data_IF_482226215838
#
_entry.id   IF_482226215838
#
_cell.length_a   1.000
_cell.length_b   1.000
_cell.length_c   1.000
_cell.angle_alpha   90.00
_cell.angle_beta   90.00
_cell.angle_gamma   90.00
#
_symmetry.space_group_name_H-M   'P 1'
#
loop_
_entity.id
_entity.type
_entity.pdbx_description
1 polymer ?
#
# COMPACT_ATOMS: atom_id res chain seq x y z
N UNK A 1 7.17 -31.47 1.49
CA UNK A 1 6.33 -30.18 1.78
C UNK A 1 6.87 -29.29 0.39
N UNK A 2 6.76 -28.98 -0.73
CA UNK A 2 6.98 -28.16 -1.47
C UNK A 2 7.34 -26.59 -1.08
N UNK A 3 8.87 -26.31 -0.42
CA UNK A 3 9.10 -25.12 0.05
C UNK A 3 8.69 -24.11 -0.99
N UNK A 4 7.80 -22.96 -0.85
CA UNK A 4 7.15 -22.09 -1.52
C UNK A 4 8.25 -20.97 -1.55
N UNK A 5 9.65 -21.27 -2.23
CA UNK A 5 10.49 -19.78 -2.46
C UNK A 5 9.83 -18.34 -2.20
N UNK A 6 9.88 -17.51 -1.76
CA UNK A 6 9.84 -16.34 -1.88
C UNK A 6 11.39 -15.08 -2.16
N UNK A 7 10.85 -14.24 -2.88
CA UNK A 7 12.36 -13.76 -3.26
C UNK A 7 12.99 -13.17 -2.13
N UNK A 8 14.23 -12.79 -2.42
CA UNK A 8 14.65 -12.42 -0.69
C UNK A 8 14.31 -10.92 -0.11
N UNK A 9 14.39 -10.84 1.01
CA UNK A 9 14.31 -9.20 1.41
C UNK A 9 14.97 -8.39 1.22
N UNK A 10 15.16 -7.37 0.70
CA UNK A 10 16.46 -6.75 0.08
C UNK A 10 16.31 -5.26 1.07
N UNK A 11 15.58 -5.15 1.43
CA UNK A 11 15.37 -3.64 2.21
C UNK A 11 16.62 -3.32 3.54
N UNK A 12 16.58 -2.57 3.44
CA UNK A 12 18.09 -1.69 4.66
C UNK A 12 17.59 -1.69 5.49
N UNK A 13 17.88 -2.86 6.72
CA UNK A 13 17.79 -2.63 8.10
C UNK A 13 18.77 -2.63 8.81
N UNK A 14 19.36 -1.61 10.20
CA UNK A 14 20.64 -1.73 10.90
C UNK A 14 21.14 -2.71 11.17
N UNK A 15 21.92 -3.07 11.21
CA UNK A 15 23.00 -3.90 11.66
C UNK A 15 23.22 -4.08 12.90
N UNK A 16 23.39 -3.18 13.85
CA UNK A 16 23.53 -2.71 14.91
C UNK A 16 22.14 -2.11 15.71
N UNK A 17 20.90 -2.72 15.62
CA UNK A 17 20.22 -1.82 16.03
C UNK A 17 19.76 -0.80 17.68
N UNK A 18 19.37 0.00 17.69
CA UNK A 18 19.74 0.38 19.25
C UNK A 18 18.41 -0.26 20.01
N UNK A 19 19.65 -0.76 21.33
CA UNK A 19 18.91 -1.43 22.00
C UNK A 19 17.91 -0.38 22.99
N UNK A 20 16.42 -0.25 22.28
CA UNK A 20 15.67 0.61 23.31
C UNK A 20 14.10 -0.11 23.54
N UNK A 21 13.94 0.22 24.48
CA UNK A 21 12.64 -0.77 24.62
C UNK A 21 11.09 -1.22 23.76
N UNK A 22 11.19 -0.13 23.10
CA UNK A 22 10.44 -0.19 21.95
C UNK A 22 10.39 -1.18 21.08
N UNK A 23 11.96 -0.81 20.64
CA UNK A 23 11.94 -1.95 19.53
C UNK A 23 12.32 -4.01 20.07
N UNK A 24 12.40 -3.79 21.40
CA UNK A 24 12.67 -4.70 22.20
C UNK A 24 11.31 -5.69 22.55
N UNK A 25 10.06 -4.41 22.65
CA UNK A 25 8.87 -4.73 22.99
C UNK A 25 8.57 -5.59 21.26
N UNK A 26 8.71 -4.66 20.40
CA UNK A 26 8.16 -4.78 19.26
C UNK A 26 8.43 -5.82 18.52
N UNK A 27 9.62 -5.82 18.67
CA UNK A 27 10.80 -7.79 18.57
C UNK A 27 9.84 -8.90 19.15
N UNK A 28 9.51 -8.72 20.10
CA UNK A 28 9.45 -9.52 21.30
C UNK A 28 7.81 -10.15 20.64
N UNK A 29 7.14 -8.73 20.51
CA UNK A 29 5.73 -8.95 19.57
C UNK A 29 5.35 -9.43 18.33
N UNK A 30 6.47 -9.40 17.46
CA UNK A 30 6.46 -9.83 16.22
C UNK A 30 7.29 -11.74 16.00
N UNK A 31 8.16 -12.08 17.18
CA UNK A 31 8.52 -13.12 16.79
C UNK A 31 8.90 -14.22 18.04
N UNK A 32 7.88 -13.90 18.87
CA UNK A 32 7.71 -14.91 20.27
C UNK A 32 6.63 -15.57 19.73
N UNK A 33 6.89 -16.85 19.61
CA UNK A 33 5.69 -17.99 19.56
C UNK A 33 4.46 -18.12 20.48
N UNK A 34 4.47 -17.48 21.84
CA UNK A 34 3.82 -17.40 22.79
C UNK A 34 2.59 -16.15 22.59
N UNK A 35 1.42 -16.98 22.78
CA UNK A 35 0.22 -16.00 22.54
C UNK A 35 0.27 -15.21 24.00
N UNK A 36 0.63 -15.81 25.06
CA UNK A 36 0.48 -15.09 26.44
C UNK A 36 1.84 -13.94 26.29
N UNK A 37 2.67 -13.88 25.73
CA UNK A 37 3.96 -13.15 25.82
C UNK A 37 3.64 -12.25 24.59
N UNK A 38 3.37 -12.36 23.52
CA UNK A 38 2.67 -11.34 22.46
C UNK A 38 1.63 -10.41 23.12
N UNK A 39 0.52 -10.74 23.94
CA UNK A 39 0.04 -9.80 24.33
C UNK A 39 0.27 -9.04 25.20
N UNK A 40 1.26 -9.35 26.21
CA UNK A 40 2.02 -8.60 27.09
C UNK A 40 2.91 -7.90 26.42
N UNK A 41 3.81 -8.19 25.60
CA UNK A 41 4.70 -7.10 25.00
C UNK A 41 3.50 -5.74 24.33
N UNK A 42 2.22 -6.46 23.50
CA UNK A 42 1.27 -5.59 22.52
C UNK A 42 0.92 -4.73 23.84
N UNK A 43 0.51 -4.81 24.92
CA UNK A 43 0.24 -4.12 26.25
C UNK A 43 1.38 -2.76 26.43
N UNK A 44 2.44 -3.42 26.91
CA UNK A 44 4.09 -2.55 27.50
C UNK A 44 3.97 -1.63 26.33
N UNK A 45 4.07 -2.22 25.16
CA UNK A 45 4.27 -1.10 23.73
C UNK A 45 3.82 -0.03 23.64
N UNK A 46 1.78 -0.01 23.94
CA UNK A 46 0.97 0.63 23.70
C UNK A 46 1.40 1.48 24.83
N UNK A 47 1.55 0.81 25.85
CA UNK A 47 1.83 1.85 27.20
C UNK A 47 2.91 2.80 27.11
N UNK A 48 3.96 2.16 26.79
CA UNK A 48 5.18 3.40 26.44
C UNK A 48 4.90 4.40 25.21
N UNK A 49 4.30 3.84 24.45
CA UNK A 49 4.21 4.54 23.15
C UNK A 49 3.17 5.84 23.35
N UNK A 50 2.04 5.80 24.37
CA UNK A 50 1.02 6.90 24.68
C UNK A 50 1.78 7.69 25.73
N UNK A 51 2.94 7.00 26.52
CA UNK A 51 3.90 7.81 27.70
C UNK A 51 4.48 8.83 26.54
N UNK A 52 5.06 8.62 25.66
CA UNK A 52 5.82 9.32 24.65
C UNK A 52 5.03 10.06 23.95
N UNK A 53 4.22 10.18 23.33
CA UNK A 53 2.92 10.70 23.02
C UNK A 53 2.07 12.27 24.32
N UNK A 54 1.92 11.09 25.07
CA UNK A 54 1.85 12.62 26.82
C UNK A 54 2.71 13.40 25.99
N UNK A 55 4.13 13.40 25.91
CA UNK A 55 5.03 13.99 26.99
C UNK A 55 5.82 14.48 25.63
N UNK A 56 5.23 14.61 24.74
CA UNK A 56 6.05 14.77 23.37
C UNK A 56 7.39 14.26 22.98
N UNK A 57 7.62 13.26 23.38
CA UNK A 57 8.66 12.92 23.25
C UNK A 57 8.92 12.16 21.56
N UNK A 58 8.69 12.86 20.65
CA UNK A 58 7.77 12.00 19.46
C UNK A 58 9.16 11.60 18.54
N UNK A 59 10.44 12.23 18.48
CA UNK A 59 11.85 11.43 18.11
C UNK A 59 11.96 10.24 17.92
N UNK A 60 11.82 9.99 19.55
CA UNK A 60 12.61 8.24 19.61
C UNK A 60 11.53 7.41 19.61
N UNK A 61 10.05 7.70 19.08
CA UNK A 61 8.79 7.45 18.14
C UNK A 61 9.60 7.04 16.48
N UNK A 62 10.01 7.69 16.01
CA UNK A 62 10.11 8.12 14.53
C UNK A 62 11.59 6.83 14.38
N UNK A 63 12.80 7.49 15.20
CA UNK A 63 13.93 6.72 15.32
C UNK A 63 13.52 5.26 15.55
N UNK A 64 12.31 4.89 16.77
CA UNK A 64 12.31 3.19 16.70
C UNK A 64 11.86 2.70 15.20
N UNK A 65 11.20 3.51 14.66
CA UNK A 65 10.12 2.83 13.54
C UNK A 65 11.91 2.52 12.33
N UNK A 66 12.17 3.71 12.20
CA UNK A 66 14.03 3.68 11.41
C UNK A 66 14.37 2.80 11.51
N UNK A 67 14.78 2.49 13.07
CA UNK A 67 15.78 1.64 13.83
C UNK A 67 15.25 0.06 13.81
N UNK A 68 14.55 -0.43 13.59
CA UNK A 68 13.69 -1.55 13.07
C UNK A 68 13.95 -2.65 12.54
N UNK A 69 14.79 -3.53 13.04
CA UNK A 69 16.01 -4.65 12.27
C UNK A 69 15.00 -5.59 10.98
N UNK A 70 13.94 -5.70 11.15
CA UNK A 70 13.18 -6.42 10.22
C UNK A 70 11.98 -5.96 9.68
N UNK A 71 11.53 -6.41 8.88
CA UNK A 71 9.81 -5.84 8.47
C UNK A 71 8.64 -6.45 9.10
N UNK A 72 9.00 -7.21 9.82
CA UNK A 72 7.93 -8.16 10.75
C UNK A 72 8.10 -7.40 12.70
N UNK A 73 9.10 -6.86 12.48
CA UNK A 73 9.55 -5.74 13.97
C UNK A 73 9.03 -4.53 13.58
N UNK A 74 8.90 -4.11 12.37
CA UNK A 74 8.96 -2.77 11.88
C UNK A 74 6.82 -2.81 11.96
N UNK A 75 6.26 -3.98 11.54
CA UNK A 75 4.83 -4.00 10.89
C UNK A 75 4.23 -4.08 13.03
N UNK A 76 5.20 -4.32 13.57
CA UNK A 76 4.62 -4.99 15.07
C UNK A 76 4.38 -3.23 15.68
N UNK A 77 5.38 -2.93 15.52
CA UNK A 77 5.94 -1.33 16.44
C UNK A 77 4.89 -0.35 15.62
N UNK A 78 4.80 -0.76 13.91
CA UNK A 78 3.57 0.52 13.25
C UNK A 78 2.04 -0.10 13.73
N UNK A 79 1.87 -1.17 13.78
CA UNK A 79 0.47 -1.62 14.62
C UNK A 79 0.46 -1.07 16.08
N UNK A 80 0.60 -0.83 16.33
CA UNK A 80 0.84 -0.12 18.18
C UNK A 80 0.99 1.02 18.10
N UNK A 81 1.51 1.32 16.96
CA UNK A 81 1.26 3.06 17.09
C UNK A 81 -0.15 3.50 16.50
N UNK A 82 -0.66 2.08 15.78
CA UNK A 82 -2.42 3.17 15.36
C UNK A 82 -3.02 2.41 16.22
N UNK A 83 -2.72 1.49 17.04
CA UNK A 83 -3.49 0.82 18.12
C UNK A 83 -3.77 2.17 19.45
N UNK A 84 -2.49 3.43 19.39
CA UNK A 84 -2.48 4.19 20.24
C UNK A 84 -3.42 5.26 20.20
N UNK A 85 -3.58 5.35 18.61
CA UNK A 85 -4.44 6.11 17.85
C UNK A 85 -5.55 6.47 17.32
N UNK A 86 -6.20 5.23 18.39
CA UNK A 86 -7.57 4.79 17.78
C UNK A 86 -8.00 5.63 19.07
N UNK A 87 -9.53 5.33 18.48
CA UNK A 87 -10.30 6.13 19.70
C UNK A 87 -10.42 5.70 21.13
N UNK A 88 -9.96 5.90 22.47
CA UNK A 88 -10.82 4.80 23.62
C UNK A 88 -11.42 5.57 24.53
N UNK A 89 -11.47 6.68 23.98
CA UNK A 89 -12.28 7.34 25.02
C UNK A 89 -12.88 8.28 25.15
N UNK A 90 -14.63 8.29 25.58
CA UNK A 90 -15.54 9.56 25.38
C UNK A 90 -14.89 10.97 25.21
N UNK A 91 -15.01 11.61 24.00
CA UNK A 91 -14.87 13.06 23.72
C UNK A 91 -13.70 12.49 22.47
N UNK A 92 -12.79 11.63 22.41
CA UNK A 92 -11.99 11.75 21.26
C UNK A 92 -12.57 10.87 19.72
N UNK A 93 -11.83 11.42 19.03
CA UNK A 93 -12.39 11.43 17.92
C UNK A 93 -11.76 10.21 17.12
N UNK A 94 -12.38 9.17 15.99
CA UNK A 94 -11.68 8.12 15.44
C UNK A 94 -11.09 9.05 13.91
N UNK A 95 -9.67 8.93 13.27
CA UNK A 95 -9.72 9.28 11.83
C UNK A 95 -9.53 8.01 11.30
N UNK A 96 -10.28 8.17 9.87
CA UNK A 96 -10.34 7.22 8.93
C UNK A 96 -9.86 8.09 7.87
N UNK A 97 -9.59 6.93 6.83
CA UNK A 97 -9.26 7.50 5.51
C UNK A 97 -9.85 6.25 4.63
N UNK A 98 -10.62 6.38 3.35
CA UNK A 98 -10.63 5.53 2.30
C UNK A 98 -10.14 6.03 1.29
N UNK A 99 -9.40 4.83 1.00
CA UNK A 99 -8.27 4.66 -0.68
C UNK A 99 -9.46 4.83 -1.33
N UNK A 100 -9.14 5.38 -2.69
CA UNK A 100 -9.37 5.39 -4.29
C UNK A 100 -8.71 5.52 -5.07
N UNK A 101 -8.02 3.98 -5.50
CA UNK A 101 -6.94 4.00 -6.35
C UNK A 101 -7.79 4.29 -7.99
N UNK A 102 -6.95 5.24 -8.41
CA UNK A 102 -7.43 5.73 -10.03
C UNK A 102 -6.65 5.03 -10.65
N UNK A 103 -7.21 4.18 -12.31
CA UNK A 103 -6.04 3.95 -13.44
C UNK A 103 -6.61 4.78 -14.46
N UNK A 104 -5.52 5.65 -14.78
CA UNK A 104 -5.93 6.50 -15.72
C UNK A 104 -5.15 5.95 -17.04
N UNK A 105 -6.15 6.34 -18.19
CA UNK A 105 -5.65 6.44 -19.94
C UNK A 105 -5.88 8.11 -20.71
N UNK A 106 -4.77 8.90 -20.68
CA UNK A 106 -4.73 10.15 -21.58
C UNK A 106 -4.46 10.29 -22.58
N UNK A 107 -4.52 10.64 -23.96
CA UNK A 107 -3.81 10.97 -25.37
C UNK A 107 -2.85 12.27 -24.69
N UNK A 108 -3.15 13.12 -23.88
CA UNK A 108 -2.11 14.42 -23.36
C UNK A 108 -2.08 14.44 -22.04
N UNK A 109 -1.57 14.90 -21.52
CA UNK A 109 -1.81 15.34 -20.24
C UNK A 109 -3.19 16.34 -19.08
N UNK A 110 -3.66 15.48 -18.42
CA UNK A 110 -4.32 16.54 -17.83
C UNK A 110 -4.69 16.74 -16.08
N UNK A 111 -5.40 17.32 -16.06
CA UNK A 111 -5.80 18.35 -14.96
C UNK A 111 -6.92 17.65 -14.25
N UNK A 112 -7.34 16.49 -13.17
CA UNK A 112 -9.28 16.58 -12.58
C UNK A 112 -9.35 17.36 -11.13
N UNK A 113 -10.46 17.80 -10.76
CA UNK A 113 -10.37 18.17 -9.51
C UNK A 113 -10.82 17.06 -8.86
N UNK A 114 -10.18 17.06 -7.77
CA UNK A 114 -10.52 16.06 -6.57
C UNK A 114 -11.39 16.35 -5.59
N UNK A 115 -12.98 16.85 -6.18
CA UNK A 115 -13.87 17.21 -5.69
C UNK A 115 -14.34 16.08 -4.93
N UNK A 116 -15.03 15.82 -3.59
CA UNK A 116 -16.23 14.92 -2.93
C UNK A 116 -17.08 14.81 -3.44
N UNK A 117 -17.75 13.92 -4.40
CA UNK A 117 -19.25 13.58 -4.41
C UNK A 117 -19.61 13.25 -2.91
N UNK A 118 -19.92 14.16 -1.61
CA UNK A 118 -20.07 13.77 -0.38
C UNK A 118 -21.86 13.23 -0.20
N UNK A 119 -22.85 13.69 -1.27
CA UNK A 119 -24.02 13.84 -1.23
C UNK A 119 -24.46 12.17 -1.68
N UNK A 120 -23.98 11.95 -3.18
CA UNK A 120 -24.09 10.39 -3.68
C UNK A 120 -22.87 9.24 -3.04
N UNK A 121 -21.79 9.51 -2.29
CA UNK A 121 -20.89 8.60 -1.20
C UNK A 121 -21.60 8.52 -0.13
N UNK A 122 -22.47 9.09 0.66
CA UNK A 122 -23.00 9.24 1.51
C UNK A 122 -24.63 7.97 0.91
N UNK A 123 -25.21 8.17 0.55
CA UNK A 123 -26.02 8.10 -0.25
C UNK A 123 -26.00 6.64 -0.27
N UNK A 124 -25.06 6.09 -1.16
CA UNK A 124 -24.19 5.01 -1.15
C UNK A 124 -24.04 4.22 0.03
N UNK A 125 -22.97 4.80 0.93
CA UNK A 125 -22.39 4.22 2.29
C UNK A 125 -24.32 3.75 3.07
N UNK A 126 -24.97 4.81 3.18
CA UNK A 126 -26.09 4.63 4.11
C UNK A 126 -26.95 3.05 3.55
N UNK A 127 -26.75 2.72 2.41
CA UNK A 127 -27.45 1.57 1.99
C UNK A 127 -26.75 0.10 2.59
N UNK A 128 -25.39 0.39 3.09
CA UNK A 128 -24.80 -0.77 3.72
C UNK A 128 -25.00 -0.53 5.29
N UNK A 129 -25.42 -1.30 6.00
CA UNK A 129 -25.57 -1.54 7.77
C UNK A 129 -24.07 -1.16 8.08
N UNK A 130 -23.23 -1.64 8.22
CA UNK A 130 -21.50 -1.91 7.81
C UNK A 130 -20.80 -0.83 7.62
N UNK A 131 -21.53 -0.11 7.07
CA UNK A 131 -20.77 1.68 6.49
C UNK A 131 -21.38 2.59 7.01
N UNK A 132 -22.77 2.50 8.11
CA UNK A 132 -23.31 3.67 8.13
C UNK A 132 -22.83 4.74 9.09
N UNK A 133 -21.91 4.09 9.99
CA UNK A 133 -20.75 4.38 10.96
C UNK A 133 -20.22 6.04 10.29
N UNK A 134 -19.74 5.68 8.82
CA UNK A 134 -19.01 6.52 8.12
C UNK A 134 -19.63 7.70 7.81
N UNK A 135 -21.02 7.77 7.89
CA UNK A 135 -22.20 8.83 7.63
C UNK A 135 -22.85 9.71 8.68
N UNK A 136 -22.67 9.05 9.77
CA UNK A 136 -23.19 9.74 11.30
C UNK A 136 -22.36 10.32 11.83
N UNK A 137 -22.76 11.52 12.64
CA UNK A 137 -21.85 12.47 13.45
C UNK A 137 -20.28 12.69 12.79
N UNK A 138 -20.46 12.50 11.55
CA UNK A 138 -18.16 12.65 10.91
C UNK A 138 -18.33 13.77 10.17
N UNK A 139 -17.15 14.19 10.12
CA UNK A 139 -16.30 15.54 9.06
C UNK A 139 -15.83 15.20 8.18
N UNK A 140 -16.08 15.30 7.34
CA UNK A 140 -15.11 14.81 6.21
C UNK A 140 -15.05 15.85 5.43
N UNK A 141 -13.42 15.82 4.73
CA UNK A 141 -13.04 16.96 3.63
C UNK A 141 -13.67 17.06 2.20
N UNK A 142 -13.76 18.31 1.77
CA UNK A 142 -14.88 18.26 0.91
C UNK A 142 -14.13 17.95 -0.88
N UNK A 143 -12.79 17.20 -0.70
CA UNK A 143 -11.75 17.13 -1.79
C UNK A 143 -10.72 15.82 -1.27
N UNK A 144 -10.81 14.95 -2.27
CA UNK A 144 -9.68 13.87 -1.66
C UNK A 144 -8.09 14.28 -1.81
N UNK A 145 -7.63 13.95 -0.83
CA UNK A 145 -6.02 13.68 -0.29
C UNK A 145 -5.32 13.31 -1.28
N UNK A 146 -4.47 13.83 -1.38
CA UNK A 146 -3.46 13.40 -2.09
C UNK A 146 -2.10 12.44 -1.26
N UNK A 147 -1.78 11.40 -1.77
CA UNK A 147 -0.52 10.66 -0.32
C UNK A 147 0.31 11.08 -0.14
N UNK A 148 1.11 12.20 -0.90
CA UNK A 148 2.01 13.24 -0.25
C UNK A 148 1.45 13.53 1.24
N UNK A 149 0.33 14.20 1.19
CA UNK A 149 -0.13 15.17 1.96
C UNK A 149 -0.72 14.36 3.08
N UNK A 150 -1.53 13.45 2.68
CA UNK A 150 -1.58 12.35 4.14
C UNK A 150 -0.40 11.69 4.86
N UNK A 151 0.33 11.15 3.97
CA UNK A 151 1.60 10.72 4.65
C UNK A 151 2.71 11.69 4.99
N UNK A 152 2.58 12.76 5.22
CA UNK A 152 3.47 13.72 5.46
C UNK A 152 2.86 13.94 6.93
N UNK A 153 1.54 13.80 7.36
CA UNK A 153 1.31 14.00 9.29
C UNK A 153 2.05 12.67 9.50
N UNK A 154 2.52 13.36 10.81
CA UNK A 154 3.36 12.56 11.95
C UNK A 154 2.39 12.08 12.61
N UNK A 155 3.23 11.15 13.32
CA UNK A 155 1.60 9.97 14.21
C UNK A 155 1.37 11.09 15.85
N UNK A 156 2.77 11.92 16.11
CA UNK A 156 2.26 12.62 17.43
C UNK A 156 1.05 13.83 16.58
N UNK A 157 0.75 14.58 15.38
CA UNK A 157 -0.01 15.51 14.98
C UNK A 157 -1.55 14.36 15.04
N UNK A 158 -1.33 13.58 14.30
CA UNK A 158 -2.80 12.34 14.55
C UNK A 158 -2.82 12.55 16.20
N UNK A 159 -1.97 12.01 16.75
CA UNK A 159 -2.50 12.03 18.68
C UNK A 159 -3.06 13.03 19.03
N UNK A 160 -2.43 14.39 18.69
CA UNK A 160 -2.98 15.86 19.19
C UNK A 160 -4.66 15.95 18.82
N UNK A 161 -4.59 15.85 17.15
CA UNK A 161 -6.03 15.55 16.42
C UNK A 161 -6.76 15.23 16.69
N UNK A 162 -6.59 13.89 17.63
CA UNK A 162 -7.87 12.51 17.86
C UNK A 162 -8.31 13.83 19.50
N UNK A 163 -8.07 14.03 20.00
CA UNK A 163 -8.34 14.25 21.58
C UNK A 163 -9.58 15.04 21.60
N UNK A 164 -9.95 15.70 20.78
CA UNK A 164 -11.80 16.29 20.36
C UNK A 164 -11.76 16.55 19.17
N UNK A 165 -13.18 17.04 18.86
CA UNK A 165 -13.57 17.32 17.79
C UNK A 165 -12.84 19.06 17.33
N UNK A 166 -12.96 19.60 18.31
CA UNK A 166 -11.83 21.09 17.69
C UNK A 166 -10.34 21.10 17.78
N UNK A 167 -9.81 20.22 17.99
CA UNK A 167 -8.53 19.54 17.71
C UNK A 167 -8.48 18.77 16.15
N UNK A 168 -9.35 18.35 15.86
CA UNK A 168 -9.99 17.37 15.06
C UNK A 168 -10.33 18.17 13.69
N UNK A 169 -11.21 19.59 13.73
CA UNK A 169 -11.62 20.59 12.70
C UNK A 169 -10.63 21.26 12.57
N UNK A 170 -9.38 21.37 13.68
CA UNK A 170 -8.11 22.18 12.93
C UNK A 170 -7.14 21.77 12.57
N UNK A 171 -7.02 20.52 12.76
CA UNK A 171 -6.16 19.60 11.84
C UNK A 171 -6.68 19.30 10.42
N UNK A 172 -7.56 19.43 10.05
CA UNK A 172 -8.62 19.23 8.95
C UNK A 172 -7.99 20.35 7.86
N UNK A 173 -8.08 22.00 8.50
CA UNK A 173 -7.44 23.21 7.73
C UNK A 173 -5.90 22.97 7.47
N UNK A 174 -5.30 21.64 7.50
CA UNK A 174 -4.18 21.79 7.20
C UNK A 174 -4.06 21.70 5.55
N UNK A 175 -4.70 20.20 5.70
CA UNK A 175 -5.42 20.34 4.31
C UNK A 175 -5.56 21.23 2.66
N UNK A 176 -5.44 21.05 1.73
CA UNK A 176 -5.88 22.32 0.86
C UNK A 176 -5.97 21.56 -0.35
N UNK A 177 -7.43 21.97 -1.43
CA UNK A 177 -7.60 21.02 -2.59
C UNK A 177 -6.28 21.06 -3.74
N UNK A 178 -6.18 19.81 -4.46
CA UNK A 178 -5.47 20.45 -5.21
C UNK A 178 -5.60 19.05 -6.53
N UNK A 179 -5.87 19.75 -7.93
CA UNK A 179 -5.99 18.72 -8.71
C UNK A 179 -5.07 17.33 -8.42
N UNK A 180 -5.50 16.60 -9.54
CA UNK A 180 -4.75 15.84 -9.89
C UNK A 180 -4.13 15.38 -10.86
N UNK A 181 -2.50 15.74 -11.30
CA UNK A 181 -2.29 15.55 -12.39
C UNK A 181 -1.76 13.73 -13.07
N UNK A 182 -2.51 13.72 -14.32
CA UNK A 182 -2.46 12.50 -15.30
C UNK A 182 -1.71 12.46 -16.17
N UNK A 183 -0.41 12.23 -16.57
CA UNK A 183 0.13 12.21 -17.75
C UNK A 183 -0.16 11.71 -18.99
N UNK A 184 0.97 12.02 -20.32
CA UNK A 184 0.21 11.18 -21.00
C UNK A 184 0.42 9.64 -20.98
N UNK A 185 -0.53 8.33 -21.70
CA UNK A 185 -0.38 7.65 -21.37
C UNK A 185 -1.27 6.62 -20.57
N UNK A 186 -0.94 5.68 -20.30
CA UNK A 186 -1.51 5.37 -18.91
C UNK A 186 -0.93 5.28 -17.39
N UNK A 187 -1.76 5.93 -16.17
CA UNK A 187 -1.04 6.33 -15.09
C UNK A 187 -2.06 5.16 -14.25
N UNK A 188 -1.16 5.15 -12.62
CA UNK A 188 -2.00 4.40 -11.25
C UNK A 188 -1.55 5.51 -9.98
N UNK A 189 -3.43 5.99 -9.82
CA UNK A 189 -2.63 6.68 -9.00
C UNK A 189 -3.51 6.46 -7.47
N UNK A 190 -3.32 7.23 -5.82
CA UNK A 190 -4.19 6.68 -5.20
C UNK A 190 -4.43 8.25 -4.53
N UNK A 191 -5.88 8.51 -4.27
CA UNK A 191 -6.32 9.47 -3.58
C UNK A 191 -7.26 9.20 -2.43
N UNK A 192 -7.36 9.71 -1.29
CA UNK A 192 -7.90 9.25 -0.12
C UNK A 192 -8.83 10.20 0.16
N UNK A 193 -10.26 9.88 0.78
CA UNK A 193 -11.42 10.48 1.49
C UNK A 193 -10.95 10.70 2.45
N UNK A 194 -10.55 11.63 3.46
CA UNK A 194 -10.20 11.79 4.63
C UNK A 194 -11.36 12.37 5.66
N UNK A 195 -11.59 12.09 6.95
CA UNK A 195 -12.79 12.05 8.14
C UNK A 195 -12.09 11.83 9.43
N UNK A 196 -13.25 12.30 10.22
CA UNK A 196 -13.18 11.71 11.57
C UNK A 196 -14.48 11.94 12.22
N UNK A 197 -14.94 11.23 13.25
CA UNK A 197 -16.38 10.63 13.78
C UNK A 197 -16.31 10.52 15.15
N UNK A 198 -16.87 9.77 15.87
CA UNK A 198 -16.92 9.38 17.00
C UNK A 198 -16.36 7.83 17.00
N UNK A 199 -16.45 7.28 17.89
CA UNK A 199 -15.73 6.28 18.25
C UNK A 199 -16.65 4.66 17.53
N UNK A 200 -17.76 5.51 17.28
CA UNK A 200 -18.58 4.30 16.45
C UNK A 200 -18.27 4.57 15.39
N UNK A 201 -17.59 4.79 14.53
CA UNK A 201 -16.51 4.98 13.04
C UNK A 201 -16.22 3.81 12.76
N UNK A 202 -15.21 3.28 14.02
CA UNK A 202 -14.31 2.12 14.33
C UNK A 202 -14.70 0.74 13.98
N UNK A 203 -16.35 0.71 14.06
CA UNK A 203 -17.02 -0.92 14.02
C UNK A 203 -17.03 -0.46 12.17
N UNK A 204 -17.05 0.30 10.96
CA UNK A 204 -16.96 0.27 9.72
C UNK A 204 -15.02 0.08 9.41
N UNK A 205 -14.20 0.38 10.01
CA UNK A 205 -12.88 0.43 9.73
C UNK A 205 -12.43 -0.98 9.53
N UNK A 206 -11.56 -1.43 8.39
CA UNK A 206 -11.06 -2.52 7.99
C UNK A 206 -11.17 -3.90 7.57
N UNK A 207 -13.14 -3.46 7.63
CA UNK A 207 -14.11 -4.63 6.61
C UNK A 207 -14.22 -4.60 5.31
N UNK A 208 -14.40 -5.57 4.89
CA UNK A 208 -14.28 -5.56 3.44
C UNK A 208 -15.94 -4.89 2.84
N UNK A 209 -15.66 -3.60 1.92
CA UNK A 209 -16.47 -3.34 1.16
C UNK A 209 -17.84 -4.01 0.71
N UNK A 210 -17.76 -5.87 0.87
CA UNK A 210 -18.49 -6.71 0.10
C UNK A 210 -19.54 -5.96 -0.50
N UNK A 211 -21.10 -5.66 -0.42
CA UNK A 211 -21.68 -5.56 -1.94
C UNK A 211 -21.56 -3.83 -2.30
N UNK A 212 -20.62 -2.87 -1.32
CA UNK A 212 -20.94 -1.47 -1.59
C UNK A 212 -19.61 -1.58 -2.50
N UNK A 213 -18.85 -2.27 -2.86
CA UNK A 213 -17.92 -2.01 -3.45
C UNK A 213 -18.23 -1.66 -4.87
N UNK A 214 -18.94 -2.25 -5.93
CA UNK A 214 -19.30 -1.86 -7.38
C UNK A 214 -19.91 -0.69 -7.17
N UNK A 215 -21.35 -0.37 -5.94
CA UNK A 215 -21.72 1.22 -6.59
C UNK A 215 -20.80 2.35 -6.08
N UNK A 216 -19.69 1.89 -5.31
CA UNK A 216 -18.83 2.60 -4.73
C UNK A 216 -18.01 2.87 -5.70
N UNK A 217 -17.63 1.92 -7.00
CA UNK A 217 -17.24 2.39 -8.19
C UNK A 217 -18.00 2.95 -9.23
N UNK A 218 -19.10 3.31 -9.20
CA UNK A 218 -19.70 3.88 -10.28
C UNK A 218 -19.85 5.26 -9.71
N UNK A 219 -20.33 5.67 -8.50
CA UNK A 219 -20.12 6.86 -7.62
C UNK A 219 -18.96 7.84 -8.26
N UNK A 220 -17.77 6.68 -7.90
CA UNK A 220 -16.50 8.00 -8.18
C UNK A 220 -16.45 7.81 -9.89
N UNK A 221 -17.10 6.70 -10.31
CA UNK A 221 -16.59 6.97 -11.97
C UNK A 221 -17.11 7.99 -12.66
N UNK A 222 -18.49 8.02 -12.34
CA UNK A 222 -19.37 9.37 -12.58
C UNK A 222 -18.82 10.94 -12.06
N UNK A 223 -18.38 11.22 -10.80
CA UNK A 223 -17.84 11.79 -9.97
C UNK A 223 -16.57 12.70 -10.63
N UNK A 224 -15.60 12.22 -11.17
CA UNK A 224 -14.81 11.70 -12.13
C UNK A 224 -14.41 11.57 -13.19
N UNK A 225 -15.97 11.48 -14.20
CA UNK A 225 -15.36 11.69 -16.08
C UNK A 225 -15.46 13.26 -15.99
N UNK A 226 -14.61 13.44 -16.85
CA UNK A 226 -13.76 13.92 -17.97
C UNK A 226 -13.45 13.58 -19.40
N UNK A 227 -13.93 14.69 -20.10
CA UNK A 227 -13.34 14.53 -21.32
C UNK A 227 -12.30 14.41 -22.18
N UNK A 228 -11.73 13.43 -22.83
CA UNK A 228 -10.21 12.98 -23.30
C UNK A 228 -10.06 12.08 -21.83
N UNK A 229 -10.47 11.52 -20.90
CA UNK A 229 -9.46 10.89 -20.19
C UNK A 229 -10.64 9.60 -19.92
N UNK A 230 -9.90 8.23 -20.24
CA UNK A 230 -10.38 6.88 -19.61
C UNK A 230 -9.95 6.92 -18.46
N UNK A 231 -11.12 6.35 -17.33
CA UNK A 231 -10.48 6.28 -15.79
C UNK A 231 -11.24 5.15 -15.49
N UNK A 232 -10.80 4.36 -14.32
CA UNK A 232 -11.35 3.48 -13.74
C UNK A 232 -11.03 4.02 -12.04
N UNK A 233 -12.18 3.74 -11.39
CA UNK A 233 -11.72 4.13 -10.16
C UNK A 233 -12.11 2.75 -9.39
N UNK A 234 -10.86 2.31 -8.44
CA UNK A 234 -11.10 0.95 -7.63
C UNK A 234 -11.05 1.49 -5.91
N UNK A 235 -12.36 1.89 -5.55
CA UNK A 235 -12.23 1.98 -3.58
C UNK A 235 -11.86 0.82 -2.99
N UNK A 236 -11.11 1.28 -1.81
CA UNK A 236 -10.71 0.49 -1.10
C UNK A 236 -11.73 0.19 0.15
N UNK A 237 -11.03 -0.73 1.16
CA UNK A 237 -12.12 -0.27 2.72
C UNK A 237 -11.33 0.80 3.35
N UNK A 238 -12.75 1.48 4.10
CA UNK A 238 -12.19 2.75 4.72
C UNK A 238 -11.03 2.42 6.20
N UNK A 239 -10.06 2.54 6.84
CA UNK A 239 -9.27 2.08 7.78
C UNK A 239 -8.45 3.30 8.55
N UNK A 240 -7.97 3.27 9.75
CA UNK A 240 -7.40 4.44 10.30
C UNK A 240 -6.45 5.12 9.08
N UNK A 241 -5.72 6.37 9.24
CA UNK A 241 -4.76 6.87 7.93
C UNK A 241 -3.59 5.91 7.52
N UNK A 242 -2.99 5.60 8.48
CA UNK A 242 -2.05 4.61 8.70
C UNK A 242 -1.97 3.32 7.72
N UNK A 243 -3.37 3.07 8.03
CA UNK A 243 -3.77 1.52 7.49
C UNK A 243 -4.01 1.59 6.09
N UNK A 244 -4.83 2.89 5.67
CA UNK A 244 -5.17 3.14 4.22
C UNK A 244 -4.16 3.59 3.35
N UNK A 245 -3.15 3.83 4.24
CA UNK A 245 -2.19 4.46 3.69
C UNK A 245 -1.33 3.30 2.64
N UNK A 246 -1.34 2.32 3.57
CA UNK A 246 -0.51 1.36 3.02
C UNK A 246 -1.10 0.28 2.26
N UNK A 247 -2.78 0.35 2.62
CA UNK A 247 -3.23 -0.94 1.58
C UNK A 247 -3.23 0.13 0.25
N UNK A 248 -3.79 1.19 0.31
CA UNK A 248 -3.90 2.26 -1.13
C UNK A 248 -2.51 2.31 -1.66
N UNK A 249 -1.49 2.39 -1.11
CA UNK A 249 -0.33 2.17 -1.64
C UNK A 249 0.47 1.11 -2.44
N UNK A 250 0.16 -0.51 -1.76
CA UNK A 250 -0.05 -1.51 -2.25
C UNK A 250 -0.87 -2.08 -3.27
N UNK A 251 -2.08 -1.41 -3.20
CA UNK A 251 -2.78 -1.71 -4.44
C UNK A 251 -2.43 -0.51 -5.20
N UNK A 252 -2.15 0.37 -5.17
CA UNK A 252 -1.52 1.11 -6.18
C UNK A 252 -0.64 0.61 -7.09
N UNK A 253 0.77 0.26 -6.72
CA UNK A 253 1.55 -0.88 -7.01
C UNK A 253 1.32 -1.98 -7.80
N UNK A 254 0.78 -2.53 -7.11
CA UNK A 254 -0.27 -3.65 -8.08
C UNK A 254 -1.24 -3.57 -9.49
N UNK A 255 -1.78 -2.72 -9.14
CA UNK A 255 -2.73 -2.19 -10.37
C UNK A 255 -1.83 -1.08 -11.61
N UNK A 256 -0.35 -1.07 -11.13
CA UNK A 256 0.57 -0.38 -12.29
C UNK A 256 1.13 -1.95 -12.71
N UNK A 257 1.36 -2.74 -12.17
CA UNK A 257 2.16 -4.09 -12.19
C UNK A 257 1.44 -4.91 -13.03
N UNK A 258 0.09 -4.68 -13.18
CA UNK A 258 -0.90 -5.23 -13.90
C UNK A 258 -0.79 -4.87 -15.15
N UNK A 259 -1.60 -3.41 -15.35
CA UNK A 259 -1.41 -2.59 -16.47
C UNK A 259 0.56 -2.52 -17.43
N UNK A 260 1.30 -2.60 -16.49
CA UNK A 260 2.23 -2.46 -17.30
C UNK A 260 2.68 -3.81 -18.34
N UNK A 261 2.65 -5.10 -17.22
CA UNK A 261 2.52 -6.35 -17.35
C UNK A 261 2.05 -6.62 -18.43
N UNK A 262 0.42 -6.24 -18.82
CA UNK A 262 -0.46 -6.70 -19.56
C UNK A 262 0.31 -5.91 -20.89
N UNK A 263 0.76 -4.77 -20.72
CA UNK A 263 1.04 -3.74 -22.25
C UNK A 263 2.55 -4.74 -22.81
N UNK A 264 3.45 -5.24 -21.85
CA UNK A 264 4.89 -5.45 -22.25
C UNK A 264 4.32 -6.78 -22.26
N UNK A 265 3.49 -7.61 -21.53
CA UNK A 265 3.70 -9.37 -22.80
C UNK A 265 2.64 -8.88 -24.09
N UNK A 266 1.78 -7.74 -24.21
CA UNK A 266 1.17 -7.48 -25.30
C UNK A 266 2.12 -6.89 -26.65
N UNK A 267 3.42 -6.22 -26.40
CA UNK A 267 4.44 -5.58 -27.05
C UNK A 267 5.33 -6.82 -27.57
N UNK A 268 5.57 -7.53 -26.32
CA UNK A 268 6.87 -8.55 -26.71
C UNK A 268 5.72 -9.90 -27.98
N UNK A 269 4.33 -10.11 -27.55
CA UNK A 269 3.53 -11.03 -28.27
C UNK A 269 3.75 -10.37 -29.91
N UNK A 270 3.36 -9.13 -30.34
CA UNK A 270 2.84 -8.32 -31.38
C UNK A 270 4.41 -8.45 -32.01
N UNK A 271 5.39 -8.91 -31.81
CA UNK A 271 6.91 -9.37 -32.44
C UNK A 271 6.88 -10.80 -33.02
N UNK A 272 5.86 -11.64 -32.30
CA UNK A 272 6.15 -13.16 -32.48
C UNK A 272 6.63 -14.21 -31.68
N UNK A 273 7.83 -13.69 -30.74
CA UNK A 273 8.09 -14.63 -29.89
C UNK A 273 7.21 -15.00 -28.87
N UNK A 274 7.80 -16.02 -27.83
CA UNK A 274 7.05 -16.11 -26.92
C UNK A 274 7.66 -15.21 -25.25
N UNK A 275 6.43 -14.92 -24.49
CA UNK A 275 6.96 -14.11 -23.64
C UNK A 275 7.90 -14.81 -22.56
N UNK A 276 9.48 -14.39 -22.14
CA UNK A 276 10.06 -14.60 -21.24
C UNK A 276 9.72 -13.13 -19.83
N UNK A 277 9.80 -13.88 -19.06
CA UNK A 277 9.68 -12.89 -17.73
C UNK A 277 10.19 -13.35 -16.42
N UNK A 278 11.18 -12.57 -16.00
CA UNK A 278 12.37 -12.54 -14.59
C UNK A 278 11.71 -11.66 -13.94
N UNK A 279 12.01 -12.64 -12.51
CA UNK A 279 11.35 -11.74 -11.39
C UNK A 279 12.65 -11.69 -10.21
N UNK A 280 13.04 -10.61 -9.91
CA UNK A 280 14.57 -10.54 -9.04
C UNK A 280 14.40 -9.51 -8.17
N UNK A 281 14.59 -10.17 -6.45
CA UNK A 281 14.82 -8.89 -5.62
C UNK A 281 16.22 -8.13 -6.15
N UNK A 282 16.30 -7.10 -5.36
CA UNK A 282 17.88 -6.42 -5.71
C UNK A 282 18.05 -5.64 -4.66
N UNK A 283 19.31 -5.22 -4.40
CA UNK A 283 19.89 -4.79 -3.19
C UNK A 283 18.72 -2.89 -3.23
N UNK A 284 18.68 -2.52 -1.91
CA UNK A 284 17.94 -1.65 -1.92
C UNK A 284 16.34 -1.36 -1.32
N UNK A 285 15.59 -2.82 -0.79
CA UNK A 285 14.11 -2.76 -1.15
C UNK A 285 13.80 -2.63 -2.22
N UNK A 286 13.54 -3.67 -3.43
CA UNK A 286 13.53 -3.22 -4.27
C UNK A 286 13.18 -4.68 -5.35
N UNK A 287 11.64 -4.75 -5.91
CA UNK A 287 11.96 -6.30 -6.46
C UNK A 287 11.23 -5.57 -8.10
N UNK A 288 12.29 -6.24 -9.08
CA UNK A 288 12.28 -6.05 -10.87
C UNK A 288 11.58 -7.39 -11.52
N UNK A 289 10.71 -6.55 -12.30
CA UNK A 289 9.57 -7.66 -12.69
C UNK A 289 10.15 -7.34 -14.85
N UNK A 290 11.16 -7.93 -15.11
CA UNK A 290 11.62 -8.19 -16.70
C UNK A 290 10.95 -9.03 -17.61
N UNK A 291 10.21 -8.12 -18.41
CA UNK A 291 9.57 -8.52 -19.50
C UNK A 291 10.35 -8.67 -20.99
N UNK A 292 10.36 -10.18 -21.76
CA UNK A 292 11.26 -9.70 -22.88
C UNK A 292 10.99 -11.34 -23.62
N UNK A 293 12.02 -11.34 -24.76
CA UNK A 293 11.42 -12.61 -25.42
C UNK A 293 11.79 -14.13 -24.58
N UNK A 294 11.62 -15.20 -24.69
CA UNK A 294 12.12 -16.31 -24.06
C UNK A 294 13.52 -16.95 -25.00
N UNK A 295 13.73 -16.64 -26.50
CA UNK A 295 14.70 -16.35 -27.27
C UNK A 295 15.63 -15.42 -27.26
N UNK A 296 16.92 -15.25 -27.43
CA UNK A 296 17.61 -13.90 -26.79
C UNK A 296 18.18 -13.36 -28.16
N UNK A 297 17.96 -13.80 -29.40
CA UNK A 297 18.10 -14.19 -30.49
C UNK A 297 17.07 -12.78 -31.39
N UNK A 298 15.98 -12.47 -30.65
CA UNK A 298 14.87 -11.45 -31.19
C UNK A 298 15.17 -10.49 -29.95
N UNK A 299 15.89 -8.92 -30.72
CA UNK A 299 15.84 -7.60 -30.38
C UNK A 299 15.07 -7.14 -29.49
N UNK A 300 14.28 -7.39 -29.19
CA UNK A 300 12.77 -7.07 -27.78
C UNK A 300 13.29 -6.08 -26.69
N UNK A 301 13.08 -4.92 -27.07
CA UNK A 301 13.35 -3.68 -25.99
C UNK A 301 13.10 -4.35 -24.19
N UNK A 302 14.14 -4.12 -23.27
CA UNK A 302 13.66 -4.87 -21.98
C UNK A 302 12.70 -3.67 -21.82
N UNK A 303 12.01 -4.47 -21.44
CA UNK A 303 10.64 -3.61 -20.58
C UNK A 303 10.64 -4.26 -19.18
N UNK A 304 10.56 -3.04 -17.78
CA UNK A 304 11.33 -3.55 -16.41
C UNK A 304 10.48 -2.77 -15.41
N UNK A 305 9.36 -3.47 -15.15
CA UNK A 305 8.75 -2.62 -13.98
C UNK A 305 9.97 -3.38 -12.54
N UNK A 306 9.93 -1.69 -11.49
CA UNK A 306 10.54 -1.57 -10.35
C UNK A 306 9.29 -1.46 -9.48
N UNK A 307 9.35 -2.75 -8.51
CA UNK A 307 8.21 -2.27 -7.31
C UNK A 307 9.48 -2.00 -6.12
N UNK A 308 9.48 -0.93 -5.54
CA UNK A 308 9.36 -0.14 -4.34
C UNK A 308 8.87 -0.86 -3.12
N UNK A 309 9.96 -1.37 -2.42
CA UNK A 309 8.94 -2.57 -1.00
C UNK A 309 9.13 -1.04 -0.43
N UNK A 310 7.34 -0.96 0.47
CA UNK A 310 7.70 -0.57 1.49
C UNK A 310 8.02 -1.35 2.94
N UNK A 311 8.52 -0.69 3.94
CA UNK A 311 8.31 -1.31 5.17
C UNK A 311 6.87 -2.42 5.55
N UNK A 312 6.06 -2.62 4.61
CA UNK A 312 4.81 -2.98 5.52
C UNK A 312 4.43 -3.92 4.15
N UNK A 313 5.02 -3.90 3.13
CA UNK A 313 5.24 -5.12 1.67
C UNK A 313 5.35 -6.14 2.44
N UNK A 314 4.45 -7.29 2.26
CA UNK A 314 4.19 -8.65 2.21
C UNK A 314 5.31 -9.65 0.57
N UNK A 315 6.23 -9.39 0.70
CA UNK A 315 6.95 -10.18 -0.43
C UNK A 315 6.44 -11.43 -1.13
N UNK A 316 5.96 -11.98 0.09
CA UNK A 316 5.16 -13.42 -0.93
C UNK A 316 3.62 -13.08 -1.29
N UNK A 317 2.91 -12.11 -0.72
CA UNK A 317 2.19 -11.42 -1.33
C UNK A 317 1.99 -11.08 -3.11
N UNK A 318 3.29 -9.83 -2.79
CA UNK A 318 3.59 -8.99 -4.18
C UNK A 318 3.82 -10.65 -5.12
N UNK A 319 4.67 -11.35 -4.49
CA UNK A 319 4.84 -12.96 -5.74
C UNK A 319 3.92 -13.41 -5.74
N UNK A 320 2.97 -14.00 -5.33
CA UNK A 320 1.58 -14.35 -5.37
C UNK A 320 1.07 -13.86 -6.35
N UNK A 321 0.78 -12.27 -6.33
CA UNK A 321 -0.32 -11.65 -7.31
C UNK A 321 0.49 -11.78 -8.63
N UNK A 322 1.81 -11.72 -8.60
CA UNK A 322 2.28 -11.79 -9.91
C UNK A 322 1.93 -12.77 -10.78
N UNK A 323 2.45 -13.98 -9.91
CA UNK A 323 2.46 -15.39 -10.42
C UNK A 323 0.70 -15.52 -10.92
N UNK A 324 -0.10 -14.96 -10.31
CA UNK A 324 -1.68 -15.24 -10.56
C UNK A 324 -2.09 -14.55 -12.03
N UNK A 325 -1.35 -13.18 -11.96
CA UNK A 325 -1.37 -12.61 -13.18
C UNK A 325 -0.66 -13.12 -14.37
N UNK A 326 0.63 -13.72 -14.26
CA UNK A 326 1.44 -14.29 -15.24
C UNK A 326 0.30 -15.84 -15.58
N UNK A 327 -0.46 -16.40 -14.92
CA UNK A 327 -0.92 -17.82 -15.54
C UNK A 327 -2.51 -16.83 -15.80
N UNK A 328 -3.24 -15.94 -15.70
CA UNK A 328 -4.37 -15.28 -16.29
C UNK A 328 -3.80 -15.12 -17.87
N UNK A 329 -2.55 -14.32 -17.84
CA UNK A 329 -1.79 -13.93 -18.71
C UNK A 329 -1.78 -14.91 -20.12
N UNK A 330 -1.04 -16.22 -19.64
CA UNK A 330 -0.72 -17.10 -19.73
C UNK A 330 0.26 -17.14 -20.64
N UNK A 331 1.28 -16.86 -19.52
CA UNK A 331 2.97 -16.60 -19.66
C UNK A 331 3.15 -18.07 -18.86
N UNK A 332 3.94 -19.00 -19.77
CA UNK A 332 4.67 -19.97 -18.69
C UNK A 332 5.77 -19.72 -18.38
N UNK A 333 6.66 -19.15 -19.05
CA UNK A 333 7.99 -19.08 -19.05
C UNK A 333 8.30 -17.64 -18.14
N UNK A 334 8.43 -18.41 -16.80
CA UNK A 334 8.59 -16.97 -15.76
C UNK A 334 9.65 -18.03 -14.95
N UNK A 335 10.63 -16.83 -14.39
CA UNK A 335 11.66 -17.23 -13.88
C UNK A 335 11.85 -16.27 -12.48
N UNK A 336 12.33 -16.61 -11.78
CA UNK A 336 12.62 -16.14 -10.13
C UNK A 336 14.00 -16.46 -10.15
N UNK A 337 15.27 -15.33 -9.25
CA UNK A 337 16.14 -15.52 -9.50
C UNK A 337 15.98 -15.98 -7.87
N UNK A 338 17.01 -16.96 -7.62
CA UNK A 338 17.37 -16.87 -6.07
C UNK A 338 17.98 -15.64 -5.23
N UNK A 339 19.02 -15.68 -5.69
CA UNK A 339 20.12 -14.26 -5.20
C UNK A 339 19.66 -13.19 -6.16
N UNK A 340 19.65 -12.12 -4.69
CA UNK A 340 19.41 -10.75 -5.10
C UNK A 340 20.62 -9.94 -6.11
N UNK A 341 19.93 -8.98 -6.90
CA UNK A 341 20.73 -8.51 -8.05
C UNK A 341 21.55 -6.92 -6.84
N UNK A 342 22.32 -6.65 -7.17
CA UNK A 342 23.53 -5.81 -6.86
C UNK A 342 23.15 -4.40 -6.87
N UNK A 343 23.44 -3.29 -6.51
CA UNK A 343 22.67 -2.19 -6.79
C UNK A 343 22.57 -1.36 -7.84
N UNK A 344 23.63 -1.94 -8.36
CA UNK A 344 24.00 -1.01 -10.14
C UNK A 344 23.95 -2.22 -10.87
N UNK A 345 23.50 -3.76 -10.66
CA UNK A 345 23.11 -4.13 -11.43
C UNK A 345 21.52 -4.36 -12.13
N UNK A 346 21.38 -4.38 -13.40
CA UNK A 346 20.18 -5.00 -14.31
C UNK A 346 19.84 -5.94 -14.09
N UNK A 347 18.57 -5.68 -14.33
CA UNK A 347 17.93 -7.69 -14.62
C UNK A 347 18.29 -8.04 -15.32
N UNK A 348 18.34 -9.42 -16.24
CA UNK A 348 19.31 -10.14 -16.97
C UNK A 348 18.06 -10.27 -17.87
N UNK A 349 17.91 -10.45 -19.27
CA UNK A 349 16.82 -11.16 -19.34
C UNK A 349 16.71 -12.69 -19.61
N UNK A 350 15.25 -13.05 -20.27
CA UNK A 350 14.76 -14.66 -20.05
C UNK A 350 16.18 -15.09 -19.87
N UNK A 351 16.92 -15.27 -21.11
CA UNK A 351 17.99 -16.46 -21.83
C UNK A 351 18.83 -15.86 -21.03
N UNK A 352 19.61 -14.92 -20.43
CA UNK A 352 20.56 -15.11 -19.61
C UNK A 352 19.97 -15.48 -17.94
N UNK A 353 18.93 -15.22 -17.28
CA UNK A 353 18.53 -15.58 -16.11
C UNK A 353 18.32 -17.04 -16.39
N UNK A 354 18.15 -17.61 -16.91
CA UNK A 354 18.59 -19.15 -17.16
C UNK A 354 19.99 -19.60 -17.11
N UNK A 355 20.40 -18.82 -17.36
CA UNK A 355 22.22 -18.93 -16.32
C UNK A 355 22.50 -19.12 -15.57
N UNK A 356 21.72 -18.47 -14.29
CA UNK A 356 21.88 -18.07 -13.72
C UNK A 356 21.08 -19.05 -12.14
N UNK A 357 21.25 -18.74 -11.07
CA UNK A 357 20.54 -19.76 -9.69
C UNK A 357 19.02 -19.17 -9.92
N UNK A 358 17.84 -20.06 -9.89
CA UNK A 358 16.60 -19.49 -10.09
C UNK A 358 15.96 -20.88 -10.69
N UNK A 359 14.67 -20.65 -10.71
CA UNK A 359 13.70 -21.55 -10.83
C UNK A 359 12.59 -21.02 -11.64
N UNK A 360 11.63 -21.67 -12.55
CA UNK A 360 10.31 -21.54 -12.73
C UNK A 360 9.09 -21.60 -11.63
N UNK A 361 8.21 -21.21 -11.31
CA UNK A 361 7.62 -21.72 -10.46
C UNK A 361 6.16 -22.16 -10.61
N UNK A 362 5.83 -22.33 -12.24
CA UNK A 362 4.91 -23.67 -11.93
C UNK A 362 5.16 -24.51 -12.88
N UNK A 363 6.96 -25.26 -12.34
CA UNK A 363 7.25 -25.89 -13.08
C UNK A 363 8.18 -26.93 -11.76
N UNK A 364 7.63 -27.84 -11.19
CA UNK A 364 8.27 -28.32 -10.03
C UNK A 364 9.60 -28.91 -10.52
N UNK A 365 10.65 -28.37 -9.98
CA UNK A 365 12.62 -29.23 -9.74
C UNK A 365 11.99 -30.00 -8.83
#
# INVERSE_FOLDING_TARGET
>A
MNQTFTLPDTRPYPQNPIKNHLLLNAYQLAHNSSQASRKLSSGQLQTEIRGMLEQNHYINLSLALTMSPDAGTYAALLSSVNAVLDCEKEGEVQWFALPVVLVSGCKKERAIEMKLPTEALFACLQNYPHLRALTQETQWLPYLVHSSDLSAVAPDEWWRAKQNTEAAAQHLRRFAPRPLLLPEGQSVHVVYVLGFGSGKVQAALGQNLLQAGLPLMQVWQENLASEGITLFANPLSPDTPARALSDGSHTRQRMAMDVFAANAIRAVRMQGPRVGVVAAAKAGGQILFGFNATDGAFEVVPQVFCWQLSFTDNIAVIQQNFLDLMAECRVEHVYLLHNPLGEQENIPSYAEALKREGRNPFFSA
#
